data_IF_283320208111
#
_entry.id   IF_283320208111
#
_cell.length_a   1.000
_cell.length_b   1.000
_cell.length_c   1.000
_cell.angle_alpha   90.00
_cell.angle_beta   90.00
_cell.angle_gamma   90.00
#
_symmetry.space_group_name_H-M   'P 1'
#
loop_
_entity.id
_entity.type
_entity.pdbx_description
1 polymer ?
#
# COMPACT_ATOMS: atom_id res chain seq x y z
N UNK A 1 10.67 10.98 -10.76
CA UNK A 1 9.84 11.17 -10.13
C UNK A 1 8.60 11.26 -11.34
N UNK A 2 7.46 10.24 -11.21
CA UNK A 2 6.49 10.94 -11.59
C UNK A 2 5.95 12.04 -11.38
N UNK A 3 5.58 13.22 -12.04
CA UNK A 3 5.13 14.57 -11.94
C UNK A 3 3.81 14.50 -11.92
N UNK A 4 3.01 14.34 -10.76
CA UNK A 4 1.83 14.63 -10.81
C UNK A 4 1.18 16.04 -11.42
N UNK A 5 0.57 15.91 -11.76
CA UNK A 5 0.13 16.81 -12.78
C UNK A 5 -0.67 17.83 -11.95
N UNK A 6 -0.37 18.62 -11.86
CA UNK A 6 -1.15 20.32 -10.83
C UNK A 6 -2.29 20.61 -11.57
N UNK A 7 -3.52 20.31 -10.40
CA UNK A 7 -4.64 21.29 -10.56
C UNK A 7 -5.34 21.21 -9.77
N UNK A 8 -6.37 22.45 -9.55
CA UNK A 8 -7.24 22.93 -8.38
C UNK A 8 -7.63 22.19 -7.20
N UNK A 9 -7.75 20.59 -7.16
CA UNK A 9 -8.06 19.68 -6.33
C UNK A 9 -7.23 18.70 -5.83
N UNK A 10 -5.76 19.32 -6.46
CA UNK A 10 -4.13 18.85 -6.09
C UNK A 10 -3.89 19.05 -4.51
N UNK A 11 -3.84 18.46 -3.14
CA UNK A 11 -3.30 18.64 -1.92
C UNK A 11 -2.25 19.56 -1.91
N UNK A 12 -1.85 20.44 -2.09
CA UNK A 12 -0.81 21.74 -1.70
C UNK A 12 -0.01 20.98 -0.19
N UNK A 13 1.53 20.66 -0.44
CA UNK A 13 1.95 20.36 0.96
C UNK A 13 2.61 21.52 1.26
N UNK A 14 2.50 21.88 2.47
CA UNK A 14 3.97 22.54 3.19
C UNK A 14 5.39 21.67 3.36
N UNK A 15 6.48 22.94 3.41
CA UNK A 15 7.57 21.55 3.32
C UNK A 15 7.48 20.56 4.45
N UNK A 16 7.22 20.53 5.55
CA UNK A 16 7.38 19.45 6.37
C UNK A 16 6.57 18.54 5.96
N UNK A 17 5.34 18.76 5.43
CA UNK A 17 4.37 17.50 5.19
C UNK A 17 5.05 16.96 3.69
N UNK A 18 6.05 17.58 2.75
CA UNK A 18 6.72 17.37 1.54
C UNK A 18 7.88 16.50 2.12
N UNK A 19 8.86 16.69 3.19
CA UNK A 19 9.70 16.03 3.56
C UNK A 19 9.40 14.96 4.37
N UNK A 20 8.42 14.46 5.28
CA UNK A 20 7.27 13.21 5.73
C UNK A 20 7.33 12.62 4.44
N UNK A 21 6.73 12.63 3.35
CA UNK A 21 6.15 12.42 2.57
C UNK A 21 7.48 11.48 1.97
N UNK A 22 8.39 12.38 1.44
CA UNK A 22 9.31 11.88 0.92
C UNK A 22 10.64 10.91 1.48
N UNK A 23 10.65 11.09 3.01
CA UNK A 23 11.04 9.88 3.85
C UNK A 23 10.47 8.50 3.91
N UNK A 24 9.50 8.75 3.87
CA UNK A 24 8.42 7.78 3.77
C UNK A 24 8.42 6.87 1.80
N UNK A 25 8.38 7.58 1.26
CA UNK A 25 8.79 7.31 -0.09
C UNK A 25 10.03 6.78 -0.42
N UNK A 26 11.15 6.89 0.03
CA UNK A 26 12.26 6.82 -0.33
C UNK A 26 12.25 5.70 0.99
N UNK A 27 11.63 5.21 2.14
CA UNK A 27 11.72 4.08 2.87
C UNK A 27 11.31 2.85 2.11
N UNK A 28 9.83 3.28 1.62
CA UNK A 28 9.61 1.95 0.44
C UNK A 28 10.11 1.76 -0.57
N UNK A 29 10.83 2.57 -1.67
CA UNK A 29 11.80 2.43 -2.55
C UNK A 29 12.79 1.42 -2.46
N UNK A 30 13.67 2.01 -1.08
CA UNK A 30 14.31 0.99 -0.21
C UNK A 30 14.33 -0.29 -0.28
N UNK A 31 12.88 -0.59 0.30
CA UNK A 31 12.79 -1.45 0.76
C UNK A 31 11.99 -2.63 -0.26
N UNK A 32 11.48 -2.24 -1.48
CA UNK A 32 11.34 -2.83 -2.64
C UNK A 32 12.22 -3.27 -3.57
N UNK A 33 13.74 -2.68 -3.77
CA UNK A 33 14.35 -2.40 -4.44
C UNK A 33 15.77 -2.82 -3.77
N UNK A 34 15.80 -3.13 -2.77
CA UNK A 34 16.80 -3.34 -1.98
C UNK A 34 16.42 -4.83 -1.10
N UNK A 35 15.54 -5.05 -0.19
CA UNK A 35 15.21 -5.74 0.40
C UNK A 35 14.70 -6.69 0.05
N UNK A 36 13.35 -6.23 -0.56
CA UNK A 36 12.54 -7.28 -0.87
C UNK A 36 12.93 -8.23 -1.64
N UNK A 37 13.96 -8.43 -2.63
CA UNK A 37 15.09 -9.20 -3.28
C UNK A 37 15.49 -10.90 -2.67
N UNK A 38 15.94 -10.01 -1.24
CA UNK A 38 16.39 -11.15 -0.90
C UNK A 38 15.74 -11.97 -0.13
N UNK A 39 14.28 -11.73 0.21
CA UNK A 39 13.36 -12.34 0.46
C UNK A 39 13.05 -13.64 -0.44
N UNK A 40 13.29 -14.01 -1.47
CA UNK A 40 13.89 -14.74 -2.76
C UNK A 40 14.68 -15.88 -2.40
N UNK A 41 15.56 -15.14 -2.66
CA UNK A 41 17.41 -15.54 -2.05
C UNK A 41 17.36 -16.32 -0.69
N UNK A 42 16.73 -15.79 0.31
CA UNK A 42 16.62 -16.41 1.75
C UNK A 42 16.00 -17.49 1.54
N UNK A 43 14.72 -17.79 0.69
CA UNK A 43 14.01 -18.94 0.92
C UNK A 43 14.68 -20.00 -0.25
N UNK A 44 15.55 -19.69 -1.06
CA UNK A 44 16.21 -20.79 -2.02
C UNK A 44 17.66 -21.34 -1.20
N UNK A 45 18.40 -20.17 -0.51
CA UNK A 45 19.34 -20.54 0.11
C UNK A 45 19.21 -21.71 1.53
N UNK A 46 18.75 -21.24 2.30
CA UNK A 46 18.20 -21.56 3.49
C UNK A 46 16.78 -22.31 3.65
N UNK A 47 15.85 -21.50 3.33
CA UNK A 47 14.44 -22.21 3.94
C UNK A 47 14.29 -23.73 3.42
N UNK A 48 14.33 -24.05 2.02
CA UNK A 48 13.64 -25.03 1.18
C UNK A 48 14.25 -26.20 2.15
N UNK A 49 16.05 -25.86 2.25
CA UNK A 49 16.77 -26.93 2.73
C UNK A 49 15.91 -27.41 3.90
N UNK A 50 16.08 -26.65 4.76
CA UNK A 50 15.72 -26.92 6.31
C UNK A 50 14.57 -27.39 6.01
N UNK A 51 13.47 -26.72 5.09
CA UNK A 51 11.83 -27.92 5.36
C UNK A 51 12.03 -29.43 4.79
N UNK A 52 13.15 -29.19 3.44
CA UNK A 52 13.17 -30.78 2.85
C UNK A 52 13.70 -32.00 4.12
N UNK A 53 14.96 -31.31 5.01
CA UNK A 53 15.48 -31.95 6.32
C UNK A 53 14.42 -32.53 7.12
N UNK A 54 13.42 -30.63 7.60
CA UNK A 54 12.45 -31.57 8.49
C UNK A 54 11.14 -32.65 7.91
N UNK A 55 10.90 -32.41 6.81
CA UNK A 55 9.42 -33.38 6.10
C UNK A 55 10.15 -34.28 5.21
N UNK A 56 11.57 -34.47 4.59
CA UNK A 56 11.81 -35.52 3.86
C UNK A 56 11.29 -35.26 2.10
N UNK A 57 11.09 -33.94 1.66
CA UNK A 57 10.81 -33.35 0.28
C UNK A 57 10.56 -31.92 0.75
N UNK A 58 10.44 -30.78 -0.67
CA UNK A 58 9.92 -29.36 -0.76
C UNK A 58 8.32 -29.07 -0.49
N UNK A 59 7.80 -28.11 -0.18
CA UNK A 59 6.79 -27.62 -0.13
C UNK A 59 6.48 -27.62 -1.12
N UNK A 60 5.26 -28.49 -1.14
CA UNK A 60 3.76 -28.89 -2.30
C UNK A 60 2.94 -27.72 -3.22
N UNK A 61 3.37 -26.32 -2.32
CA UNK A 61 2.22 -25.60 -2.57
C UNK A 61 2.50 -23.88 -2.00
N UNK A 62 1.79 -22.94 -2.03
CA UNK A 62 2.19 -21.65 -1.61
C UNK A 62 2.08 -21.59 0.01
N UNK A 63 0.44 -21.96 0.08
CA UNK A 63 0.57 -21.89 1.72
C UNK A 63 2.25 -22.53 2.83
N UNK A 64 2.27 -24.11 2.11
CA UNK A 64 3.43 -24.52 2.95
C UNK A 64 4.61 -24.04 3.21
N UNK A 65 5.13 -23.27 1.18
CA UNK A 65 6.21 -22.58 1.47
C UNK A 65 5.91 -20.74 2.37
N UNK A 66 4.80 -20.29 2.31
CA UNK A 66 4.63 -19.25 3.18
C UNK A 66 4.81 -19.37 4.54
N UNK A 67 4.29 -20.55 4.90
CA UNK A 67 4.45 -20.96 6.47
C UNK A 67 5.75 -21.04 6.40
N UNK A 68 6.88 -22.15 6.14
CA UNK A 68 8.44 -22.38 6.29
C UNK A 68 8.75 -20.89 6.21
N UNK A 69 8.50 -19.66 5.32
CA UNK A 69 9.07 -18.30 5.01
C UNK A 69 8.74 -17.43 6.61
N UNK A 70 7.55 -18.16 7.17
CA UNK A 70 7.27 -16.99 8.34
C UNK A 70 8.16 -17.53 9.65
N UNK A 71 8.86 -18.55 9.93
CA UNK A 71 9.28 -18.99 10.75
C UNK A 71 10.87 -18.05 10.76
N UNK A 72 11.05 -17.68 9.51
CA UNK A 72 11.92 -17.10 9.37
C UNK A 72 12.43 -15.75 9.92
N UNK A 73 13.07 -15.51 11.22
CA UNK A 73 13.50 -13.91 11.74
C UNK A 73 14.13 -12.88 10.90
N UNK A 74 14.58 -13.16 9.66
CA UNK A 74 14.72 -11.77 8.62
C UNK A 74 13.35 -11.66 7.80
N UNK A 75 12.60 -12.94 7.59
CA UNK A 75 11.42 -12.50 7.02
C UNK A 75 10.24 -11.71 7.77
N UNK A 76 10.23 -12.31 8.92
CA UNK A 76 9.57 -11.39 9.73
C UNK A 76 9.79 -10.07 10.43
N UNK A 77 10.93 -9.99 10.22
CA UNK A 77 11.22 -8.10 9.96
C UNK A 77 10.89 -7.46 8.78
N UNK A 78 11.53 -8.17 7.86
CA UNK A 78 11.39 -7.49 6.16
C UNK A 78 9.39 -7.18 6.43
N UNK A 79 8.63 -8.07 6.43
CA UNK A 79 7.27 -8.32 6.49
C UNK A 79 6.81 -7.09 7.79
N UNK A 80 7.00 -7.12 8.86
CA UNK A 80 6.95 -6.18 9.71
C UNK A 80 6.90 -4.44 9.00
N UNK A 81 8.61 -4.34 8.72
CA UNK A 81 8.83 -3.21 8.18
C UNK A 81 7.63 -2.69 6.98
N UNK A 82 7.44 -3.89 5.84
CA UNK A 82 6.78 -3.98 4.56
C UNK A 82 5.27 -3.27 5.40
N UNK A 83 4.85 -3.69 6.37
CA UNK A 83 3.75 -3.17 6.80
C UNK A 83 3.62 -2.17 7.49
N UNK A 84 4.51 -1.72 8.19
CA UNK A 84 5.10 -0.54 9.07
C UNK A 84 4.58 0.77 7.60
N UNK A 85 5.59 0.58 7.14
CA UNK A 85 6.07 1.36 5.73
C UNK A 85 4.49 1.67 4.99
N UNK A 86 3.73 0.96 5.06
CA UNK A 86 2.31 1.14 4.41
C UNK A 86 1.49 1.65 5.45
N UNK A 87 1.15 1.86 6.71
CA UNK A 87 0.86 2.43 7.52
C UNK A 87 1.31 3.88 7.72
N UNK A 88 2.67 4.22 7.22
CA UNK A 88 3.76 5.41 7.38
C UNK A 88 3.34 6.12 6.20
N UNK A 89 2.81 5.61 4.84
CA UNK A 89 2.25 6.15 3.91
C UNK A 89 1.01 6.78 3.69
N UNK A 90 0.08 6.48 4.34
CA UNK A 90 -1.61 6.81 5.07
C UNK A 90 -1.21 7.81 5.88
N UNK A 91 -0.49 7.82 6.91
CA UNK A 91 0.15 8.72 8.43
C UNK A 91 0.66 9.69 7.66
N UNK A 92 1.35 9.96 6.36
CA UNK A 92 2.04 11.10 5.85
C UNK A 92 1.48 11.99 5.49
N UNK A 93 -0.12 11.46 4.28
CA UNK A 93 -0.74 12.06 3.46
C UNK A 93 -2.32 12.50 4.21
N UNK A 94 -2.32 12.06 5.01
CA UNK A 94 -3.85 11.85 5.91
C UNK A 94 -3.67 13.58 6.17
N UNK A 95 -2.75 13.68 7.24
CA UNK A 95 -2.65 15.16 7.67
C UNK A 95 -2.73 16.33 6.49
N UNK A 96 -2.15 15.97 5.51
CA UNK A 96 -2.06 17.19 4.25
C UNK A 96 -3.57 17.31 3.89
N UNK A 97 -4.33 16.16 4.00
CA UNK A 97 -5.53 16.61 3.27
C UNK A 97 -6.54 16.87 4.11
N UNK A 98 -6.29 16.27 5.49
CA UNK A 98 -7.35 17.09 6.30
C UNK A 98 -7.09 18.28 6.54
N UNK A 99 -6.61 18.52 6.79
CA UNK A 99 -6.31 20.02 6.53
C UNK A 99 -6.69 21.19 5.51
N UNK A 100 -6.38 20.46 4.42
CA UNK A 100 -7.41 21.30 3.17
C UNK A 100 -8.72 20.63 2.91
N UNK A 101 -9.29 20.03 3.72
CA UNK A 101 -10.45 19.48 3.50
C UNK A 101 -11.45 20.36 3.23
N UNK A 102 -11.55 21.42 4.20
CA UNK A 102 -12.66 22.97 3.62
C UNK A 102 -12.73 23.07 2.48
N UNK A 103 -11.52 23.73 1.78
CA UNK A 103 -11.21 24.45 0.38
C UNK A 103 -10.94 23.49 -0.24
N UNK A 104 -10.73 22.16 -0.75
CA UNK A 104 -10.97 20.93 -1.40
C UNK A 104 -12.68 20.50 -1.57
N UNK A 105 -13.79 20.53 -0.79
CA UNK A 105 -14.85 20.45 -0.91
C UNK A 105 -15.30 21.58 -1.30
N UNK A 106 -14.95 23.09 -1.21
CA UNK A 106 -15.77 24.05 -2.18
C UNK A 106 -14.94 24.24 -2.89
N UNK A 107 -13.87 24.15 -3.49
CA UNK A 107 -12.84 23.79 -4.94
C UNK A 107 -14.51 22.59 -5.72
N UNK A 108 -14.42 21.21 -5.17
CA UNK A 108 -14.70 20.46 -5.52
C UNK A 108 -16.41 20.86 -5.84
N UNK A 109 -17.30 21.47 -5.14
CA UNK A 109 -18.53 21.76 -5.48
C UNK A 109 -18.68 23.10 -6.42
N UNK A 110 -17.79 24.23 -6.20
CA UNK A 110 -17.43 24.94 -7.46
C UNK A 110 -17.24 24.30 -8.85
N UNK A 111 -16.88 22.85 -9.18
CA UNK A 111 -16.62 22.71 -10.54
C UNK A 111 -17.64 21.91 -10.88
N UNK A 112 -18.38 21.16 -10.06
CA UNK A 112 -19.82 20.77 -10.20
C UNK A 112 -20.90 21.85 -10.70
N UNK A 113 -21.20 22.50 -9.92
CA UNK A 113 -21.64 23.63 -10.38
C UNK A 113 -21.27 25.01 -11.95
N UNK A 114 -20.16 24.31 -12.22
CA UNK A 114 -20.03 24.53 -13.42
C UNK A 114 -20.27 23.85 -14.62
N UNK A 115 -19.53 22.79 -14.23
CA UNK A 115 -19.53 21.31 -15.40
C UNK A 115 -21.17 21.50 -15.80
N UNK A 116 -21.57 22.15 -17.22
CA UNK A 116 -22.83 21.66 -17.81
C UNK A 116 -23.18 20.73 -18.34
N UNK A 117 -22.22 19.70 -18.26
CA UNK A 117 -22.13 18.50 -18.74
C UNK A 117 -21.91 17.30 -18.06
N UNK A 118 -23.51 16.98 -16.85
CA UNK A 118 -23.58 15.99 -16.02
C UNK A 118 -23.76 14.66 -16.30
N UNK A 119 -22.81 13.91 -16.49
CA UNK A 119 -22.96 12.54 -16.29
C UNK A 119 -23.22 11.93 -15.52
N UNK A 120 -24.04 11.32 -15.15
CA UNK A 120 -24.88 10.66 -13.91
C UNK A 120 -24.23 9.04 -13.58
N UNK A 121 -23.56 8.32 -12.64
CA UNK A 121 -23.70 6.79 -12.66
C UNK A 121 -24.44 7.04 -11.24
N UNK A 122 -25.61 5.44 -11.34
CA UNK A 122 -26.13 5.01 -10.82
C UNK A 122 -25.50 3.88 -10.59
N UNK A 123 -24.95 3.31 -9.01
CA UNK A 123 -24.36 2.10 -8.98
C UNK A 123 -25.56 1.17 -8.68
N UNK A 124 -25.17 -0.39 -8.89
CA UNK A 124 -26.32 -1.27 -9.29
C UNK A 124 -26.21 -1.95 -7.03
N UNK A 125 -27.28 -1.29 -6.24
CA UNK A 125 -26.90 -1.83 -4.81
C UNK A 125 -27.22 -3.25 -4.76
N UNK A 126 -27.77 -4.35 -5.71
CA UNK A 126 -27.27 -5.46 -5.80
C UNK A 126 -26.29 -6.55 -6.48
N UNK A 127 -24.79 -5.41 -6.72
CA UNK A 127 -24.05 -6.10 -7.07
C UNK A 127 -23.28 -6.70 -5.61
N UNK A 128 -23.07 -7.63 -6.15
CA UNK A 128 -22.55 -8.88 -5.01
C UNK A 128 -20.91 -8.39 -4.86
N UNK A 129 -20.38 -7.76 -3.72
CA UNK A 129 -18.80 -7.55 -4.14
C UNK A 129 -18.38 -9.24 -3.40
N UNK A 130 -17.33 -9.40 -4.43
CA UNK A 130 -16.94 -10.56 -3.76
C UNK A 130 -15.41 -10.36 -2.36
N UNK A 131 -15.73 -11.53 -1.53
CA UNK A 131 -15.21 -11.47 -0.20
C UNK A 131 -13.81 -10.63 -0.17
N UNK A 132 -13.42 -11.59 -1.18
CA UNK A 132 -11.36 -11.29 -1.43
C UNK A 132 -11.37 -9.51 -0.92
N UNK A 133 -12.53 -8.83 -1.69
CA UNK A 133 -12.06 -6.83 -1.89
C UNK A 133 -12.99 -6.72 -0.47
N UNK A 134 -13.96 -7.40 -0.11
CA UNK A 134 -14.37 -6.90 1.55
C UNK A 134 -13.86 -7.49 2.64
N UNK A 135 -13.16 -8.82 2.50
CA UNK A 135 -12.87 -8.89 3.88
C UNK A 135 -11.63 -8.48 4.53
N UNK A 136 -10.77 -7.78 3.87
CA UNK A 136 -9.65 -7.05 4.53
C UNK A 136 -9.23 -5.88 3.88
N UNK A 137 -8.82 -4.52 4.35
CA UNK A 137 -8.17 -3.64 3.82
C UNK A 137 -6.82 -3.78 3.01
N UNK A 138 -7.16 -3.68 1.40
CA UNK A 138 -6.30 -4.20 0.30
C UNK A 138 -5.10 -2.62 0.64
N UNK A 139 -3.70 -3.06 0.58
CA UNK A 139 -3.03 -1.34 1.11
C UNK A 139 -3.03 -0.97 2.13
N UNK A 140 -4.30 -1.38 3.13
CA UNK A 140 -4.30 -0.53 4.26
C UNK A 140 -4.67 0.85 3.96
N UNK A 141 -5.07 1.25 2.88
CA UNK A 141 -5.98 2.24 2.04
C UNK A 141 -7.42 2.75 3.45
N UNK A 142 -6.88 3.99 4.07
CA UNK A 142 -8.18 4.10 4.76
C UNK A 142 -9.64 4.49 3.55
N UNK A 143 -10.55 4.04 3.75
CA UNK A 143 -11.46 4.67 3.01
C UNK A 143 -12.90 3.40 2.84
#
# INVERSE_FOLDING_TARGET
>A
MAHQVQHDLLVQRTHDEQSRQECVMSLRRHLAGRIAPHCADMYTDAIESAFEKEYGREPRNRPEMREAMRQSSPYQFFSAIQRTSQELMWDSVIDSVERQLPELNETAKRFADKCGHGGTLTLDSKLEIPNYLTGYDIHLQPG
#
